data_IF_421403540666
#
_entry.id   IF_421403540666
#
_cell.length_a   1.000
_cell.length_b   1.000
_cell.length_c   1.000
_cell.angle_alpha   90.00
_cell.angle_beta   90.00
_cell.angle_gamma   90.00
#
_symmetry.space_group_name_H-M   'P 1'
#
loop_
_entity.id
_entity.type
_entity.pdbx_description
1 polymer ?
#
# COMPACT_ATOMS: atom_id res chain seq x y z
N UNK A 1 12.76 4.51 -16.67
CA UNK A 1 11.69 4.71 -16.67
C UNK A 1 10.78 4.78 -16.40
N UNK A 2 10.02 5.22 -14.88
CA UNK A 2 9.03 4.17 -14.32
C UNK A 2 7.58 4.43 -15.08
N UNK A 3 7.36 2.87 -14.62
CA UNK A 3 5.90 2.58 -15.86
C UNK A 3 4.65 2.60 -14.33
N UNK A 4 3.93 3.29 -14.71
CA UNK A 4 2.14 3.85 -14.07
C UNK A 4 1.64 3.20 -15.10
N UNK A 5 0.53 2.41 -14.29
CA UNK A 5 -0.24 2.26 -15.11
C UNK A 5 -1.89 3.30 -14.31
N UNK A 6 -2.78 3.71 -15.13
CA UNK A 6 -3.66 4.32 -15.16
C UNK A 6 -5.14 3.78 -15.76
N UNK A 7 -5.89 3.46 -14.65
CA UNK A 7 -7.03 2.93 -15.33
C UNK A 7 -8.59 3.76 -14.39
N UNK A 8 -9.50 4.17 -15.39
CA UNK A 8 -10.52 4.77 -15.29
C UNK A 8 -11.72 4.60 -16.55
N UNK A 9 -12.68 4.49 -16.24
CA UNK A 9 -13.69 4.50 -17.52
C UNK A 9 -13.72 5.85 -18.03
N UNK A 10 -13.39 6.96 -17.42
CA UNK A 10 -13.74 8.42 -18.06
C UNK A 10 -12.02 8.48 -18.82
N UNK A 11 -12.35 8.45 -20.00
CA UNK A 11 -11.02 8.73 -21.23
C UNK A 11 -10.63 10.12 -20.99
N UNK A 12 -11.18 11.40 -20.03
CA UNK A 12 -10.85 12.40 -19.82
C UNK A 12 -9.86 12.88 -18.68
N UNK A 13 -10.48 11.58 -17.57
CA UNK A 13 -9.31 11.47 -16.31
C UNK A 13 -8.10 11.10 -16.60
N UNK A 14 -7.98 9.78 -18.04
CA UNK A 14 -6.95 9.24 -18.17
C UNK A 14 -6.35 9.56 -18.78
N UNK A 15 -6.56 10.76 -19.92
CA UNK A 15 -5.64 12.07 -20.60
C UNK A 15 -4.81 13.00 -19.39
N UNK A 16 -5.94 13.50 -19.02
CA UNK A 16 -5.56 14.73 -18.25
C UNK A 16 -4.57 14.14 -16.99
N UNK A 17 -4.11 12.93 -16.74
CA UNK A 17 -3.25 11.84 -15.14
C UNK A 17 -2.01 11.70 -16.22
N UNK A 18 -2.29 10.72 -17.44
CA UNK A 18 -0.61 11.03 -18.51
C UNK A 18 -0.41 12.55 -18.60
N UNK A 19 -0.96 13.50 -18.70
CA UNK A 19 -0.25 14.70 -19.11
C UNK A 19 0.44 15.03 -17.42
N UNK A 20 0.06 15.09 -16.39
CA UNK A 20 0.77 15.22 -15.19
C UNK A 20 2.06 14.00 -14.72
N UNK A 21 1.49 13.06 -14.94
CA UNK A 21 2.78 12.22 -15.12
C UNK A 21 3.75 12.17 -15.78
N UNK A 22 3.53 12.51 -17.27
CA UNK A 22 4.55 12.42 -18.33
C UNK A 22 5.08 13.86 -17.87
N UNK A 23 4.91 14.90 -17.55
CA UNK A 23 5.62 16.36 -17.02
C UNK A 23 6.63 15.77 -15.81
N UNK A 24 6.61 14.41 -15.15
CA UNK A 24 7.34 14.14 -14.16
C UNK A 24 8.23 13.09 -14.17
N UNK A 25 8.53 12.39 -15.78
CA UNK A 25 9.20 11.62 -16.55
C UNK A 25 8.89 9.96 -15.88
N UNK A 26 7.12 9.79 -16.19
CA UNK A 26 7.09 8.36 -16.07
C UNK A 26 6.41 8.32 -17.12
N UNK A 27 6.43 6.74 -17.44
CA UNK A 27 5.90 6.04 -18.46
C UNK A 27 4.42 5.99 -18.50
N UNK A 28 3.78 6.09 -18.78
CA UNK A 28 2.15 5.56 -18.86
C UNK A 28 1.30 4.73 -19.82
N UNK A 29 0.79 3.56 -18.73
CA UNK A 29 -0.14 2.74 -19.56
C UNK A 29 -1.24 3.17 -19.17
N UNK A 30 -2.49 3.44 -20.41
CA UNK A 30 -4.46 3.38 -20.47
C UNK A 30 -4.87 2.30 -20.26
N UNK A 31 -5.67 2.16 -19.49
CA UNK A 31 -7.05 1.35 -19.43
C UNK A 31 -8.07 1.64 -19.05
N UNK A 32 -9.31 1.30 -19.91
CA UNK A 32 -10.06 1.60 -19.69
C UNK A 32 -11.32 0.97 -19.23
N UNK A 33 -11.36 -0.40 -18.38
CA UNK A 33 -11.94 -1.04 -17.05
C UNK A 33 -10.60 -2.34 -17.01
N UNK A 34 -11.05 -2.71 -16.12
CA UNK A 34 -10.62 -3.21 -14.87
C UNK A 34 -9.79 -4.98 -15.81
N UNK A 35 -10.24 -5.44 -17.09
CA UNK A 35 -9.84 -6.28 -17.86
C UNK A 35 -8.85 -5.84 -18.90
N UNK A 36 -8.61 -5.09 -19.08
CA UNK A 36 -7.45 -4.14 -19.29
C UNK A 36 -6.22 -3.99 -19.05
N UNK A 37 -6.79 -3.28 -17.88
CA UNK A 37 -5.78 -3.25 -16.93
C UNK A 37 -5.22 -4.80 -16.80
N UNK A 38 -5.86 -5.88 -15.75
CA UNK A 38 -4.92 -6.91 -16.17
C UNK A 38 -4.27 -7.48 -17.08
N UNK A 39 -4.84 -7.33 -18.34
CA UNK A 39 -3.71 -7.74 -19.51
C UNK A 39 -2.59 -6.88 -19.71
N UNK A 40 -2.57 -5.75 -19.29
CA UNK A 40 -1.08 -4.59 -19.08
C UNK A 40 0.10 -4.95 -18.25
N UNK A 41 -0.67 -5.30 -16.84
CA UNK A 41 0.30 -5.99 -16.37
C UNK A 41 0.60 -7.12 -15.69
N UNK A 42 -0.02 -8.31 -16.92
CA UNK A 42 1.24 -9.06 -17.42
C UNK A 42 1.83 -9.12 -18.35
N UNK A 43 1.69 -8.27 -19.48
CA UNK A 43 2.80 -7.75 -20.43
C UNK A 43 3.66 -6.87 -19.90
N UNK A 44 3.54 -6.00 -19.06
CA UNK A 44 4.43 -5.25 -18.75
C UNK A 44 4.65 -4.77 -16.89
N UNK A 45 5.82 -4.06 -16.80
CA UNK A 45 6.59 -4.21 -15.18
C UNK A 45 6.08 -3.04 -14.81
N UNK A 46 4.86 -2.67 -14.69
CA UNK A 46 4.14 -1.63 -14.02
C UNK A 46 4.47 -1.57 -12.87
N UNK A 47 4.98 0.00 -12.06
CA UNK A 47 5.42 0.12 -10.82
C UNK A 47 4.27 0.61 -9.76
N UNK A 48 3.60 1.20 -10.23
CA UNK A 48 2.43 1.63 -9.83
C UNK A 48 0.93 1.40 -10.03
N UNK A 49 -0.11 1.47 -9.82
CA UNK A 49 -0.87 1.52 -10.34
C UNK A 49 -2.33 2.67 -9.72
N UNK A 50 -2.71 3.51 -10.52
CA UNK A 50 -4.01 4.70 -10.29
C UNK A 50 -5.21 3.88 -10.81
N UNK A 51 -6.00 3.36 -9.97
CA UNK A 51 -7.34 2.34 -10.50
C UNK A 51 -8.74 3.38 -9.97
N UNK A 52 -9.60 3.79 -10.74
CA UNK A 52 -11.15 4.00 -10.68
C UNK A 52 -11.81 2.72 -9.84
N UNK A 53 -12.20 3.20 -8.67
CA UNK A 53 -13.19 1.79 -8.09
C UNK A 53 -14.64 1.44 -9.32
N UNK A 54 -15.28 3.00 -9.55
CA UNK A 54 -16.71 2.37 -10.69
C UNK A 54 -16.05 2.72 -11.61
N UNK A 55 -16.22 0.79 -12.62
CA UNK A 55 -16.04 1.10 -13.59
C UNK A 55 -16.64 0.02 -14.38
N UNK A 56 -17.32 0.23 -15.66
CA UNK A 56 -17.78 -0.87 -15.81
C UNK A 56 -17.29 -2.71 -16.71
N UNK A 57 -17.99 -3.41 -16.70
CA UNK A 57 -17.66 -4.68 -16.83
C UNK A 57 -16.72 -5.66 -15.44
N UNK A 58 -15.53 -5.27 -14.86
CA UNK A 58 -14.75 -5.47 -13.89
C UNK A 58 -14.37 -4.09 -13.09
N UNK A 59 -15.14 -3.65 -11.63
CA UNK A 59 -14.74 -2.93 -10.99
C UNK A 59 -12.98 -2.96 -10.19
N UNK A 60 -13.16 -1.73 -9.90
CA UNK A 60 -11.61 -1.58 -9.57
C UNK A 60 -11.06 -2.42 -7.83
N UNK A 61 -12.50 -2.54 -7.40
CA UNK A 61 -11.93 -3.65 -6.23
C UNK A 61 -11.99 -4.70 -6.71
N UNK A 62 -12.55 -5.52 -7.62
CA UNK A 62 -12.03 -7.15 -7.96
C UNK A 62 -11.33 -6.88 -8.81
N UNK A 63 -11.38 -6.08 -9.36
CA UNK A 63 -9.41 -5.70 -10.48
C UNK A 63 -8.42 -5.49 -9.28
N UNK A 64 -8.71 -4.99 -8.51
CA UNK A 64 -7.03 -5.21 -7.32
C UNK A 64 -7.02 -6.60 -6.64
N UNK A 65 -8.43 -7.04 -6.20
CA UNK A 65 -8.07 -8.55 -5.81
C UNK A 65 -7.19 -9.19 -6.47
N UNK A 66 -7.88 -9.34 -8.13
CA UNK A 66 -7.15 -10.11 -9.13
C UNK A 66 -5.72 -9.50 -9.13
N UNK A 67 -5.07 -8.27 -9.11
CA UNK A 67 -3.58 -7.79 -9.51
C UNK A 67 -3.03 -8.52 -7.99
N UNK A 68 -3.67 -9.08 -6.80
CA UNK A 68 -2.85 -9.64 -5.38
C UNK A 68 -2.81 -10.74 -5.60
N UNK A 69 -3.53 -11.67 -6.47
CA UNK A 69 -3.23 -12.32 -6.44
C UNK A 69 -1.87 -13.43 -7.27
N UNK A 70 -0.94 -12.28 -7.87
CA UNK A 70 -0.12 -12.60 -8.90
C UNK A 70 1.09 -11.49 -8.67
N UNK A 71 0.60 -10.34 -7.84
CA UNK A 71 1.50 -8.84 -7.66
C UNK A 71 1.52 -7.89 -6.33
N UNK A 72 2.12 -7.60 -5.66
CA UNK A 72 2.47 -6.73 -4.76
C UNK A 72 2.28 -5.01 -5.87
N UNK A 73 2.13 -5.16 -6.45
CA UNK A 73 2.40 -3.33 -7.26
C UNK A 73 1.66 -2.47 -6.27
N UNK A 74 2.03 -1.67 -6.24
CA UNK A 74 0.88 -0.44 -5.36
C UNK A 74 -0.04 0.60 -6.08
N UNK A 75 -1.33 0.03 -5.12
CA UNK A 75 -2.48 0.58 -5.71
C UNK A 75 -2.90 1.64 -5.45
N UNK A 76 -3.17 2.91 -5.60
CA UNK A 76 -3.53 3.96 -5.08
C UNK A 76 -5.55 3.97 -5.96
N UNK A 77 -5.94 4.15 -4.78
CA UNK A 77 -7.68 3.93 -5.40
C UNK A 77 -7.87 5.98 -5.87
N UNK A 78 -8.81 5.85 -7.34
CA UNK A 78 -9.59 7.06 -7.10
C UNK A 78 -10.98 6.22 -6.66
N UNK A 79 -11.76 7.52 -5.82
CA UNK A 79 -12.94 7.03 -5.46
C UNK A 79 -13.91 8.43 -5.85
N UNK A 80 -15.17 8.29 -6.07
CA UNK A 80 -15.70 9.53 -5.96
C UNK A 80 -16.38 9.55 -4.79
N UNK A 81 -16.55 11.01 -4.56
CA UNK A 81 -17.29 11.53 -2.64
C UNK A 81 -17.99 10.59 -2.18
N UNK A 82 -18.12 9.57 -2.29
CA UNK A 82 -19.39 8.94 -1.06
C UNK A 82 -19.14 8.02 -0.61
N UNK A 83 -19.21 8.40 0.96
CA UNK A 83 -19.10 7.39 1.73
C UNK A 83 -17.72 6.63 2.09
N UNK A 84 -17.39 6.98 3.44
CA UNK A 84 -16.37 6.71 4.41
C UNK A 84 -16.42 4.81 4.25
N UNK A 85 -17.19 4.10 4.16
CA UNK A 85 -17.61 2.82 3.84
C UNK A 85 -16.82 1.89 2.45
N UNK A 86 -17.10 3.11 1.33
CA UNK A 86 -16.63 2.40 -0.15
C UNK A 86 -14.34 2.89 0.23
N UNK A 87 -14.42 4.13 1.03
CA UNK A 87 -12.78 3.72 1.67
C UNK A 87 -12.49 2.77 2.39
N UNK A 88 -13.37 2.28 3.38
CA UNK A 88 -12.65 1.16 4.25
C UNK A 88 -12.94 -0.13 3.10
N UNK A 89 -13.79 -0.23 2.68
CA UNK A 89 -14.16 -1.66 2.12
C UNK A 89 -12.96 -1.75 1.00
N UNK A 90 -11.72 -0.50 0.12
CA UNK A 90 -11.10 -0.05 -1.16
C UNK A 90 -10.12 -0.83 -0.08
N UNK A 91 -9.41 -0.07 0.94
CA UNK A 91 -8.23 -0.67 1.83
C UNK A 91 -8.52 -1.89 2.45
N UNK A 92 -9.73 -2.53 2.92
CA UNK A 92 -9.70 -3.99 3.07
C UNK A 92 -9.31 -4.70 2.32
N UNK A 93 -9.41 -4.50 0.63
CA UNK A 93 -9.21 -5.14 -0.24
C UNK A 93 -7.56 -5.37 -1.17
N UNK A 94 -6.99 -4.74 0.04
CA UNK A 94 -5.40 -4.26 -0.52
C UNK A 94 -5.20 -3.03 -1.05
N UNK A 95 -5.89 -2.12 -1.38
CA UNK A 95 -4.92 -0.79 -1.53
C UNK A 95 -3.90 -0.17 -0.80
N UNK A 96 -2.86 0.17 -1.47
CA UNK A 96 -2.01 1.22 -0.49
C UNK A 96 -2.69 2.25 0.13
N UNK A 97 -3.28 2.75 -0.58
CA UNK A 97 -3.96 4.18 -0.75
C UNK A 97 -5.39 4.67 -1.26
N UNK A 98 -5.76 5.78 -1.28
CA UNK A 98 -6.68 5.93 -1.61
C UNK A 98 -6.78 8.04 -2.10
N UNK A 99 -7.75 7.97 -3.17
CA UNK A 99 -7.21 9.82 -3.37
C UNK A 99 -9.52 9.87 -4.17
N UNK A 100 -9.63 11.09 -3.53
CA UNK A 100 -10.78 11.07 -4.03
C UNK A 100 -11.16 12.07 -4.68
N UNK A 101 -12.42 11.99 -5.77
CA UNK A 101 -13.01 12.94 -6.67
C UNK A 101 -13.35 13.80 -6.24
N UNK A 102 -13.47 14.84 -7.03
CA UNK A 102 -12.36 15.76 -7.47
C UNK A 102 -11.10 15.88 -6.64
N UNK A 103 -9.93 15.21 -7.02
CA UNK A 103 -8.52 15.61 -6.44
C UNK A 103 -7.72 16.66 -7.12
N UNK A 104 -6.67 17.12 -6.25
CA UNK A 104 -5.76 17.57 -6.85
C UNK A 104 -4.24 17.01 -7.42
N UNK A 105 -4.40 17.74 -8.72
CA UNK A 105 -3.02 16.83 -9.06
C UNK A 105 -1.54 17.00 -8.71
N UNK A 106 -1.78 18.01 -7.82
CA UNK A 106 -0.41 18.20 -6.80
C UNK A 106 -0.40 17.39 -5.56
N UNK A 107 -1.42 16.99 -5.27
CA UNK A 107 -1.38 16.03 -4.15
C UNK A 107 -0.85 14.57 -4.98
N UNK A 108 -2.51 13.90 -5.91
CA UNK A 108 -1.92 12.60 -6.35
C UNK A 108 -0.74 12.80 -6.79
N UNK A 109 0.32 13.61 -7.44
CA UNK A 109 1.60 12.89 -7.72
C UNK A 109 2.57 13.45 -6.86
N UNK A 110 2.23 13.72 -6.00
CA UNK A 110 3.09 13.42 -4.16
C UNK A 110 3.01 11.92 -3.83
N UNK A 111 1.83 12.00 -3.52
CA UNK A 111 1.25 10.12 -3.60
C UNK A 111 2.04 9.26 -4.01
N UNK A 112 1.64 9.27 -5.84
CA UNK A 112 2.58 8.75 -6.59
C UNK A 112 3.85 8.97 -6.59
N UNK A 113 4.67 9.41 -6.09
CA UNK A 113 6.21 9.87 -5.91
C UNK A 113 6.25 9.18 -4.45
N UNK A 114 5.24 9.46 -3.56
CA UNK A 114 5.66 8.42 -2.15
C UNK A 114 5.76 6.31 -2.50
N UNK A 115 4.89 6.40 -3.18
CA UNK A 115 4.84 4.88 -3.10
C UNK A 115 5.33 4.23 -4.09
N UNK A 116 5.85 4.91 -5.03
CA UNK A 116 6.91 4.52 -6.18
C UNK A 116 8.30 4.75 -5.43
N UNK A 117 8.45 5.50 -4.64
CA UNK A 117 9.92 5.46 -3.69
C UNK A 117 10.09 4.09 -2.57
N UNK A 118 8.99 4.18 -2.32
CA UNK A 118 9.08 2.65 -1.13
C UNK A 118 9.42 1.05 -2.11
N UNK A 119 8.37 1.40 -3.44
CA UNK A 119 8.11 0.23 -3.89
C UNK A 119 9.75 -0.20 -4.41
N UNK A 120 10.13 1.18 -5.56
CA UNK A 120 11.71 0.88 -5.71
C UNK A 120 12.58 0.75 -4.74
N UNK A 121 12.96 1.85 -3.55
CA UNK A 121 13.67 1.33 -2.58
C UNK A 121 13.52 0.30 -1.91
N UNK A 122 12.44 -0.68 -1.56
CA UNK A 122 12.07 -2.44 -1.46
C UNK A 122 13.08 -3.08 -2.53
N UNK A 123 12.83 -2.36 -3.67
CA UNK A 123 13.92 -3.16 -4.38
C UNK A 123 15.56 -3.22 -4.60
N UNK A 124 15.79 -2.31 -4.13
CA UNK A 124 17.20 -1.68 -4.50
C UNK A 124 18.13 -1.06 -3.32
N UNK A 125 18.71 -1.64 -2.47
CA UNK A 125 19.59 -1.58 -1.46
C UNK A 125 20.59 -2.55 -1.33
N UNK A 126 21.95 -2.12 -1.86
CA UNK A 126 23.29 -2.89 -1.65
C UNK A 126 23.58 -1.98 -0.46
N UNK A 127 23.79 -2.39 0.66
CA UNK A 127 24.28 -2.00 1.71
C UNK A 127 24.94 -2.72 2.91
N UNK A 128 25.96 -3.25 3.30
CA UNK A 128 26.41 -4.27 4.34
C UNK A 128 26.31 -3.75 5.36
N UNK A 129 24.54 -3.83 5.94
CA UNK A 129 24.99 -4.00 7.51
C UNK A 129 23.36 -4.88 7.63
N UNK A 130 23.93 -6.30 8.08
CA UNK A 130 22.99 -7.31 8.76
C UNK A 130 21.94 -6.39 9.27
N UNK A 131 21.00 -5.94 8.54
CA UNK A 131 19.97 -4.93 9.61
C UNK A 131 18.78 -5.95 9.79
N UNK A 132 18.49 -7.57 10.36
CA UNK A 132 17.86 -8.14 11.32
C UNK A 132 17.43 -7.73 12.29
N UNK A 133 16.07 -7.75 11.94
CA UNK A 133 14.58 -6.93 13.30
C UNK A 133 13.80 -8.78 13.67
N UNK A 134 14.25 -8.66 14.86
CA UNK A 134 13.55 -10.32 15.48
C UNK A 134 12.45 -9.55 16.69
N UNK A 135 11.67 -10.23 16.14
CA UNK A 135 10.29 -10.46 17.80
C UNK A 135 9.95 -11.73 17.94
N UNK A 136 10.06 -12.47 18.58
CA UNK A 136 10.09 -14.14 18.98
C UNK A 136 10.29 -15.00 17.83
N UNK A 137 9.36 -15.49 17.12
CA UNK A 137 9.23 -16.20 15.73
C UNK A 137 9.20 -15.50 13.98
N UNK A 138 8.65 -13.60 14.70
CA UNK A 138 8.98 -12.69 13.41
C UNK A 138 10.16 -12.20 13.73
N UNK A 139 10.22 -12.28 11.88
CA UNK A 139 11.72 -11.75 11.72
C UNK A 139 11.56 -10.72 10.50
N UNK A 140 11.94 -10.24 10.35
CA UNK A 140 12.40 -9.05 9.30
C UNK A 140 13.79 -8.82 8.88
N UNK A 141 14.29 -9.22 7.55
CA UNK A 141 15.64 -9.11 7.04
C UNK A 141 15.10 -7.53 6.16
N UNK A 142 15.74 -6.74 6.65
CA UNK A 142 15.81 -4.94 6.00
C UNK A 142 16.64 -4.46 4.71
N UNK A 143 17.79 -6.04 4.55
CA UNK A 143 18.34 -5.70 3.13
C UNK A 143 17.79 -6.35 2.46
N UNK A 144 17.54 -7.71 2.34
CA UNK A 144 16.45 -8.66 1.65
C UNK A 144 14.86 -8.47 1.27
N UNK A 145 14.59 -7.59 2.42
CA UNK A 145 13.17 -6.99 1.99
C UNK A 145 11.85 -8.07 2.67
N UNK A 146 12.49 -8.92 3.39
CA UNK A 146 12.01 -10.45 3.32
C UNK A 146 11.31 -10.28 5.22
N UNK A 147 10.20 -10.85 4.78
CA UNK A 147 9.40 -10.73 6.42
C UNK A 147 9.47 -12.62 6.55
N UNK A 148 9.43 -13.28 7.56
CA UNK A 148 9.27 -14.40 7.82
C UNK A 148 8.80 -14.63 9.62
N UNK A 149 8.11 -15.63 9.34
CA UNK A 149 6.79 -16.39 10.86
C UNK A 149 7.68 -17.30 11.04
N UNK A 150 7.90 -17.86 12.04
CA UNK A 150 8.68 -19.05 12.33
C UNK A 150 9.43 -19.83 11.15
N UNK A 151 10.01 -19.04 10.16
CA UNK A 151 11.25 -19.80 9.24
C UNK A 151 10.17 -19.87 7.71
N UNK A 152 8.98 -19.59 7.84
CA UNK A 152 8.27 -19.31 6.67
C UNK A 152 7.68 -18.23 6.53
N UNK A 153 8.45 -17.79 5.22
CA UNK A 153 8.48 -16.71 4.42
C UNK A 153 6.88 -16.56 4.18
N UNK A 154 6.41 -14.68 4.21
CA UNK A 154 5.55 -13.89 4.13
C UNK A 154 5.79 -12.97 3.05
N UNK A 155 4.55 -12.77 2.23
CA UNK A 155 3.84 -11.64 1.35
C UNK A 155 3.51 -10.92 1.71
N UNK A 156 4.34 -9.63 1.89
CA UNK A 156 3.41 -8.26 2.17
C UNK A 156 3.56 -6.82 0.89
N UNK A 157 2.84 -6.09 0.88
CA UNK A 157 2.42 -5.18 0.24
C UNK A 157 3.53 -4.23 0.64
N UNK A 158 4.44 -3.54 -0.05
CA UNK A 158 5.17 -2.00 0.30
C UNK A 158 4.84 -1.42 1.62
N UNK A 159 3.68 -1.04 2.00
CA UNK A 159 2.81 -0.23 2.65
C UNK A 159 2.97 -1.63 4.37
N UNK A 160 2.21 -2.49 4.22
CA UNK A 160 1.98 -3.43 4.89
C UNK A 160 3.63 -3.56 5.46
N UNK A 161 4.95 -3.87 5.05
CA UNK A 161 6.10 -4.25 4.93
C UNK A 161 6.45 -2.64 6.18
N UNK A 162 6.51 -1.69 5.37
CA UNK A 162 7.10 -0.60 5.76
C UNK A 162 6.75 -0.40 7.58
N UNK A 163 4.93 -0.68 7.45
CA UNK A 163 4.44 -0.39 8.72
C UNK A 163 4.86 -1.59 9.55
N UNK A 164 4.96 -2.34 9.66
CA UNK A 164 5.78 -3.69 10.45
C UNK A 164 7.42 -3.59 10.64
N UNK A 165 8.08 -2.97 9.62
CA UNK A 165 9.05 -2.42 10.02
C UNK A 165 9.27 -1.53 10.77
N UNK A 166 8.57 -0.49 10.75
CA UNK A 166 8.88 0.55 11.32
C UNK A 166 8.43 0.24 13.11
N UNK A 167 7.49 -0.50 13.43
CA UNK A 167 7.36 -0.85 14.47
C UNK A 167 8.29 -2.21 15.15
N UNK A 168 8.74 -2.83 14.16
CA UNK A 168 9.76 -3.83 14.54
C UNK A 168 11.21 -2.97 15.30
N UNK A 169 11.15 -1.91 14.55
CA UNK A 169 12.68 -0.88 14.86
C UNK A 169 12.76 -0.49 16.03
N UNK A 170 11.25 -0.35 16.81
CA UNK A 170 11.07 -0.06 18.38
C UNK A 170 10.31 -1.00 19.30
N UNK A 171 10.39 -2.38 19.15
CA UNK A 171 9.78 -3.18 19.97
C UNK A 171 9.19 -2.87 21.37
N UNK A 172 7.90 -2.89 22.03
CA UNK A 172 7.54 -2.20 22.53
C UNK A 172 6.70 -1.09 23.01
N UNK A 173 7.47 -0.13 22.16
CA UNK A 173 6.92 1.32 22.36
C UNK A 173 5.89 1.62 21.45
N UNK A 174 4.70 2.07 22.08
CA UNK A 174 3.16 2.41 21.54
C UNK A 174 3.55 3.83 20.60
N UNK A 175 3.05 3.57 19.43
CA UNK A 175 2.85 4.47 18.35
C UNK A 175 1.30 5.12 18.09
N UNK A 176 0.70 6.15 18.10
CA UNK A 176 -0.44 7.01 17.38
C UNK A 176 -0.41 6.38 15.66
N UNK A 177 -2.01 6.59 15.66
CA UNK A 177 -2.22 6.29 14.38
C UNK A 177 -1.62 7.62 13.54
N UNK A 178 -1.72 8.83 14.53
CA UNK A 178 -0.80 10.16 13.32
C UNK A 178 0.70 9.57 12.95
N UNK A 179 0.99 9.21 14.51
CA UNK A 179 2.69 9.02 14.17
C UNK A 179 3.21 7.98 13.33
N UNK A 180 2.66 6.73 13.08
CA UNK A 180 2.16 5.98 12.08
C UNK A 180 2.25 6.30 10.86
N UNK A 181 0.69 7.01 10.55
CA UNK A 181 0.47 7.22 9.30
C UNK A 181 1.67 8.60 8.42
N UNK A 182 2.04 9.90 9.42
CA UNK A 182 2.87 10.77 9.22
C UNK A 182 4.17 9.85 8.29
N UNK A 183 4.92 8.67 9.81
CA UNK A 183 6.29 8.08 9.55
C UNK A 183 5.94 7.47 8.27
N UNK A 184 4.91 6.56 7.55
CA UNK A 184 5.03 5.62 6.48
C UNK A 184 4.52 6.57 5.31
N UNK A 185 3.45 7.62 4.93
CA UNK A 185 2.65 8.63 4.44
C UNK A 185 3.73 9.48 4.01
N UNK A 186 4.45 10.13 5.52
CA UNK A 186 5.12 11.40 5.11
C UNK A 186 4.39 12.90 4.67
N UNK A 187 3.27 12.47 5.06
CA UNK A 187 1.80 13.50 4.75
C UNK A 187 1.62 13.58 6.15
N UNK A 188 1.00 15.06 6.84
CA UNK A 188 -0.22 15.24 7.87
C UNK A 188 -1.31 14.27 8.28
N UNK A 189 -1.86 13.60 9.48
CA UNK A 189 -2.82 12.77 9.37
C UNK A 189 -3.58 13.36 9.22
N UNK A 190 -4.45 13.54 8.06
CA UNK A 190 -5.93 14.01 7.97
C UNK A 190 -6.90 13.09 7.75
N UNK A 191 -7.86 12.54 8.66
CA UNK A 191 -8.51 11.43 8.30
C UNK A 191 -7.81 9.47 8.18
N UNK A 192 -6.63 9.44 8.62
CA UNK A 192 -5.88 8.49 8.62
C UNK A 192 -6.30 7.55 9.28
N UNK A 193 -7.30 7.25 10.56
CA UNK A 193 -7.52 6.34 11.05
C UNK A 193 -8.02 5.37 10.70
N UNK A 194 -8.74 5.15 9.88
CA UNK A 194 -9.06 4.20 8.92
C UNK A 194 -7.74 3.22 8.44
N UNK A 195 -7.21 4.11 7.30
CA UNK A 195 -6.28 3.41 6.56
C UNK A 195 -5.26 2.99 7.92
N UNK A 196 -4.27 3.48 8.49
CA UNK A 196 -3.69 2.38 9.14
C UNK A 196 -3.72 1.06 9.77
N UNK A 197 -5.67 1.79 10.32
CA UNK A 197 -6.21 0.42 11.05
C UNK A 197 -6.40 -0.93 10.24
N UNK A 198 -6.92 -0.68 8.62
CA UNK A 198 -6.95 -1.78 8.11
C UNK A 198 -5.81 -2.65 7.48
N UNK A 199 -4.29 -1.65 7.28
CA UNK A 199 -3.34 -2.01 7.04
C UNK A 199 -2.38 -3.19 8.27
N UNK A 200 -2.49 -2.86 9.61
CA UNK A 200 -2.73 -3.37 10.71
C UNK A 200 -3.42 -4.45 10.88
N UNK A 201 -4.54 -4.60 10.27
CA UNK A 201 -5.81 -5.77 9.83
C UNK A 201 -4.70 -6.87 8.94
N UNK A 202 -4.54 -6.24 7.89
CA UNK A 202 -3.92 -7.13 7.09
C UNK A 202 -2.59 -7.98 7.74
N UNK A 203 -1.89 -7.11 7.52
CA UNK A 203 -0.06 -7.78 8.63
C UNK A 203 -0.95 -8.32 9.85
N UNK A 204 -1.90 -8.76 10.59
CA UNK A 204 -1.92 -9.62 11.40
C UNK A 204 -2.71 -10.72 10.82
N UNK A 205 -3.41 -10.42 9.65
CA UNK A 205 -4.02 -12.09 9.06
C UNK A 205 -2.71 -12.69 8.38
N UNK A 206 -1.73 -11.87 8.09
CA UNK A 206 -0.33 -12.88 7.92
C UNK A 206 0.92 -13.47 8.50
N UNK A 207 0.51 -13.11 9.78
CA UNK A 207 1.65 -12.79 10.74
C UNK A 207 1.39 -13.69 11.96
N UNK A 208 -0.14 -13.59 11.85
CA UNK A 208 -0.35 -14.21 13.46
C UNK A 208 -1.81 -15.26 13.38
N UNK A 209 -1.31 -16.15 14.42
CA UNK A 209 -1.94 -16.99 14.31
C UNK A 209 -3.47 -17.21 14.59
N UNK A 210 -3.51 -16.51 15.38
CA UNK A 210 -5.16 -15.63 15.24
C UNK A 210 -5.35 -14.22 15.30
N UNK A 211 -5.51 -13.44 14.66
CA UNK A 211 -5.36 -12.02 14.03
C UNK A 211 -6.68 -11.30 14.96
N UNK A 212 -7.11 -12.18 15.73
CA UNK A 212 -8.30 -11.39 17.16
C UNK A 212 -7.24 -10.90 18.63
N UNK A 213 -6.64 -12.21 18.30
CA UNK A 213 -5.71 -12.04 19.76
C UNK A 213 -4.43 -12.34 19.55
N UNK A 214 -3.99 -11.47 18.85
CA UNK A 214 -2.65 -11.09 17.95
C UNK A 214 -1.54 -11.42 19.34
N UNK A 215 -0.22 -12.17 18.79
CA UNK A 215 1.19 -12.30 19.68
C UNK A 215 1.74 -11.39 19.34
N UNK A 216 2.20 -10.69 18.50
CA UNK A 216 2.86 -9.64 17.68
C UNK A 216 2.79 -7.96 17.82
N UNK A 217 1.54 -8.17 17.21
CA UNK A 217 1.15 -6.57 16.48
C UNK A 217 -0.24 -6.79 17.17
N UNK A 218 -0.16 -5.82 18.87
CA UNK A 218 -0.84 -4.97 19.63
C UNK A 218 -1.54 -4.32 19.84
N UNK A 219 -2.89 -3.72 19.88
CA UNK A 219 -3.26 -2.88 19.78
C UNK A 219 -3.33 -2.07 21.59
N UNK A 220 -3.00 -0.76 21.59
CA UNK A 220 -3.51 -0.12 23.15
C UNK A 220 -4.46 0.66 22.94
N UNK A 221 -5.66 0.32 23.43
CA UNK A 221 -7.11 1.05 22.80
C UNK A 221 -6.78 2.65 23.79
N UNK A 222 -7.33 2.88 23.09
CA UNK A 222 -6.91 5.02 22.95
C UNK A 222 -5.93 5.45 22.62
N UNK A 223 -4.55 4.66 22.27
CA UNK A 223 -3.34 5.29 21.96
C UNK A 223 -2.87 5.02 20.75
N UNK A 224 -2.91 3.64 20.25
CA UNK A 224 -2.55 3.19 19.07
C UNK A 224 -1.91 1.89 18.87
N UNK A 225 -0.40 1.37 18.24
CA UNK A 225 -0.20 0.32 18.13
C UNK A 225 1.21 -0.03 18.58
N UNK A 226 1.84 -1.22 18.94
CA UNK A 226 2.82 -1.52 19.12
C UNK A 226 3.28 -2.82 18.35
N UNK A 227 4.60 -3.47 17.98
CA UNK A 227 5.01 -4.52 18.11
C UNK A 227 5.40 -4.86 19.92
N UNK A 228 4.88 -6.44 20.20
CA UNK A 228 5.37 -6.25 21.31
C UNK A 228 6.45 -7.14 21.49
N UNK A 229 7.48 -6.81 22.77
CA UNK A 229 8.82 -7.31 23.25
C UNK A 229 8.47 -8.44 24.05
N UNK A 230 9.18 -9.45 23.29
CA UNK A 230 9.13 -11.24 24.16
C UNK A 230 10.24 -11.26 24.12
#
# INVERSE_FOLDING_TARGET
MEEILVCDDEKAIVEALEIYLRQENFAVFKAYNGLEALEILKKQSIKLVILDIMMPELDGIRTALKIREFSSVPIIFLSAKSEDADKILGLNIGADDYVTKPFNPLELMARVKSHLRRYTVLGSLNVENNQIYRVGGLEINDDTKEVFVDGVSIKMTPIEYSILLFLMRNPGKVFSINQIYESIWNEEAIGADNTVAVHIRHIREKIEVNPKDPRYLKVVWGVGYKVEKI
#
